data_IF_010390171253
#
_entry.id   IF_010390171253
#
_cell.length_a   1.000
_cell.length_b   1.000
_cell.length_c   1.000
_cell.angle_alpha   90.00
_cell.angle_beta   90.00
_cell.angle_gamma   90.00
#
_symmetry.space_group_name_H-M   'P 1'
#
loop_
_entity.id
_entity.type
_entity.pdbx_description
1 polymer ?
#
# COMPACT_ATOMS: atom_id res chain seq x y z
N UNK A 1 26.23 -12.32 -20.91
CA UNK A 1 24.97 -11.95 -20.01
C UNK A 1 23.94 -10.88 -20.81
N UNK A 2 23.42 -11.00 -21.71
CA UNK A 2 22.32 -10.99 -22.59
C UNK A 2 21.32 -9.86 -21.79
N UNK A 3 21.17 -8.44 -21.42
CA UNK A 3 20.55 -8.07 -21.15
C UNK A 3 19.06 -7.90 -21.75
N UNK A 4 17.89 -8.99 -21.53
CA UNK A 4 17.18 -8.71 -22.42
C UNK A 4 16.63 -7.82 -22.01
N UNK A 5 15.72 -7.36 -23.10
CA UNK A 5 15.72 -5.92 -23.08
C UNK A 5 13.75 -5.54 -23.26
N UNK A 6 13.44 -4.60 -22.81
CA UNK A 6 11.97 -4.76 -22.87
C UNK A 6 11.18 -5.48 -24.50
N UNK A 7 11.53 -4.87 -25.53
CA UNK A 7 11.17 -4.98 -26.76
C UNK A 7 11.38 -6.56 -27.07
N UNK A 8 12.51 -7.50 -26.45
CA UNK A 8 12.76 -8.79 -26.88
C UNK A 8 11.74 -9.32 -26.02
N UNK A 9 11.48 -9.25 -24.85
CA UNK A 9 10.08 -9.70 -24.75
C UNK A 9 9.09 -9.64 -24.72
N UNK A 10 8.77 -8.57 -25.07
CA UNK A 10 7.20 -8.53 -25.97
C UNK A 10 7.49 -9.43 -27.45
N UNK A 11 8.45 -9.03 -28.39
CA UNK A 11 8.57 -9.93 -29.21
C UNK A 11 8.54 -11.30 -29.13
N UNK A 12 9.63 -11.58 -27.97
CA UNK A 12 9.22 -13.33 -27.70
C UNK A 12 7.89 -13.56 -27.35
N UNK A 13 7.16 -12.85 -26.29
CA UNK A 13 5.66 -13.22 -26.40
C UNK A 13 5.11 -13.25 -27.17
N UNK A 14 5.32 -12.28 -28.71
CA UNK A 14 3.98 -12.32 -29.68
C UNK A 14 4.63 -13.51 -30.32
N UNK A 15 5.67 -14.29 -30.79
CA UNK A 15 6.27 -14.97 -31.33
C UNK A 15 5.86 -16.73 -30.68
N UNK A 16 5.86 -16.71 -29.24
CA UNK A 16 5.30 -17.55 -28.01
C UNK A 16 3.96 -17.94 -28.11
N UNK A 17 3.28 -16.46 -28.62
CA UNK A 17 1.28 -16.29 -28.48
C UNK A 17 1.11 -16.91 -29.86
N UNK A 18 2.20 -16.55 -31.43
CA UNK A 18 1.06 -17.33 -32.57
C UNK A 18 1.52 -18.75 -32.42
N UNK A 19 2.34 -19.43 -31.73
CA UNK A 19 2.62 -20.57 -31.31
C UNK A 19 1.63 -21.72 -30.18
N UNK A 20 1.60 -20.69 -29.79
CA UNK A 20 0.33 -21.02 -28.33
C UNK A 20 1.00 -22.20 -27.39
N UNK A 21 2.44 -21.60 -27.20
CA UNK A 21 3.49 -22.33 -26.53
C UNK A 21 3.12 -21.76 -24.92
N UNK A 22 1.97 -22.14 -23.76
CA UNK A 22 1.58 -21.46 -22.87
C UNK A 22 3.08 -21.82 -21.57
N UNK A 23 3.52 -22.53 -21.53
CA UNK A 23 5.14 -22.59 -21.29
C UNK A 23 5.76 -21.64 -21.09
N UNK A 24 6.06 -20.76 -22.17
CA UNK A 24 7.06 -20.09 -22.95
C UNK A 24 6.35 -18.80 -22.87
N UNK A 25 5.18 -18.73 -22.77
CA UNK A 25 4.56 -17.49 -22.04
C UNK A 25 4.84 -16.86 -20.90
N UNK A 26 4.35 -18.21 -19.71
CA UNK A 26 4.01 -18.23 -18.84
C UNK A 26 5.74 -17.65 -17.96
N UNK A 27 6.97 -18.26 -18.55
CA UNK A 27 8.37 -18.02 -18.05
C UNK A 27 8.99 -16.33 -18.57
N UNK A 28 8.26 -16.09 -20.42
CA UNK A 28 8.09 -14.80 -20.36
C UNK A 28 7.87 -13.80 -19.24
N UNK A 29 6.47 -14.34 -18.55
CA UNK A 29 5.84 -13.43 -17.82
C UNK A 29 6.90 -13.32 -16.63
N UNK A 30 7.09 -14.58 -15.98
CA UNK A 30 7.78 -14.28 -14.60
C UNK A 30 9.19 -13.98 -15.04
N UNK A 31 9.84 -13.50 -16.08
CA UNK A 31 10.93 -12.85 -16.12
C UNK A 31 11.03 -11.33 -16.56
N UNK A 32 9.64 -11.20 -17.17
CA UNK A 32 9.28 -9.73 -16.96
C UNK A 32 8.91 -9.36 -15.33
N UNK A 33 8.28 -10.06 -14.85
CA UNK A 33 8.05 -9.72 -13.43
C UNK A 33 9.51 -9.68 -12.54
N UNK A 34 10.09 -10.64 -12.80
CA UNK A 34 11.80 -10.65 -12.16
C UNK A 34 12.56 -9.07 -12.48
N UNK A 35 12.53 -8.28 -13.82
CA UNK A 35 13.14 -7.43 -14.34
C UNK A 35 11.88 -6.38 -14.34
N UNK A 36 11.05 -6.33 -13.13
CA UNK A 36 9.94 -4.92 -12.42
C UNK A 36 9.85 -4.29 -14.15
N UNK A 37 9.55 -4.86 -14.80
CA UNK A 37 8.71 -4.35 -16.20
C UNK A 37 7.34 -4.65 -15.86
N UNK A 38 6.79 -3.62 -16.31
CA UNK A 38 4.97 -3.74 -15.76
C UNK A 38 4.68 -4.43 -17.34
N UNK A 39 3.92 -5.19 -17.13
CA UNK A 39 3.20 -5.87 -17.86
C UNK A 39 1.84 -5.22 -18.34
N UNK A 40 1.45 -4.90 -19.51
CA UNK A 40 0.08 -4.63 -20.51
C UNK A 40 -0.74 -5.36 -20.72
N UNK A 41 -2.22 -4.85 -21.22
CA UNK A 41 -3.06 -5.44 -21.38
C UNK A 41 -2.66 -6.71 -22.77
N UNK A 42 -1.99 -6.26 -23.31
CA UNK A 42 -1.12 -6.80 -24.46
C UNK A 42 -0.59 -8.57 -23.83
N UNK A 43 0.01 -8.17 -22.77
CA UNK A 43 1.07 -9.56 -22.45
C UNK A 43 -0.73 -10.14 -21.08
N UNK A 44 -1.31 -9.77 -20.50
CA UNK A 44 -2.49 -10.75 -20.14
C UNK A 44 -3.60 -10.89 -20.86
N UNK A 45 -3.99 -10.58 -22.15
CA UNK A 45 -4.44 -10.71 -23.27
C UNK A 45 -4.02 -11.89 -23.77
N UNK A 46 -2.38 -11.61 -24.43
CA UNK A 46 -1.57 -13.01 -24.91
C UNK A 46 -1.65 -14.18 -24.07
N UNK A 47 -1.15 -13.79 -22.70
CA UNK A 47 -0.89 -15.48 -21.64
C UNK A 47 -2.91 -15.83 -21.62
N UNK A 48 -3.79 -15.54 -21.64
CA UNK A 48 -5.22 -15.47 -21.44
C UNK A 48 -5.43 -16.70 -22.79
N UNK A 49 -5.24 -16.01 -23.97
CA UNK A 49 -5.47 -16.91 -25.27
C UNK A 49 -4.84 -17.62 -25.45
N UNK A 50 -2.99 -17.61 -24.80
CA UNK A 50 -2.60 -19.11 -24.87
C UNK A 50 -2.84 -20.19 -23.92
N UNK A 51 -3.41 -19.82 -23.14
CA UNK A 51 -4.17 -20.56 -22.17
C UNK A 51 -5.25 -21.66 -22.38
N UNK A 52 -6.09 -21.00 -23.89
CA UNK A 52 -7.45 -21.01 -23.82
C UNK A 52 -7.18 -21.78 -25.44
N UNK A 53 -6.18 -21.86 -25.69
CA UNK A 53 -5.93 -22.97 -26.75
C UNK A 53 -5.24 -24.39 -26.90
N UNK A 54 -4.27 -24.63 -25.65
CA UNK A 54 -3.54 -25.27 -25.10
C UNK A 54 -4.27 -26.82 -24.35
N UNK A 55 -5.83 -26.17 -23.93
CA UNK A 55 -6.52 -27.59 -23.69
C UNK A 55 -6.06 -27.87 -22.10
N UNK A 56 -5.23 -27.40 -21.60
CA UNK A 56 -4.96 -27.34 -20.23
C UNK A 56 -5.02 -26.99 -18.98
N UNK A 57 -6.31 -27.31 -18.80
CA UNK A 57 -7.29 -26.46 -17.95
C UNK A 57 -6.86 -26.24 -16.42
N UNK A 58 -5.50 -26.77 -15.90
CA UNK A 58 -4.48 -27.07 -14.87
C UNK A 58 -3.85 -25.16 -14.73
N UNK A 59 -2.78 -25.26 -15.64
CA UNK A 59 -2.15 -23.94 -16.33
C UNK A 59 -3.13 -23.28 -15.92
N UNK A 60 -4.27 -23.02 -16.84
CA UNK A 60 -4.71 -21.96 -17.56
C UNK A 60 -5.70 -20.92 -16.02
N UNK A 61 -6.06 -22.26 -15.04
CA UNK A 61 -6.73 -21.78 -13.84
C UNK A 61 -5.37 -20.59 -13.18
N UNK A 62 -3.94 -21.24 -12.88
CA UNK A 62 -2.76 -20.37 -11.75
C UNK A 62 -2.32 -19.37 -13.52
N UNK A 63 -2.64 -19.37 -14.29
CA UNK A 63 -2.36 -17.87 -15.30
C UNK A 63 -3.56 -17.00 -14.93
N UNK A 64 -4.69 -17.45 -15.03
CA UNK A 64 -6.02 -16.27 -14.90
C UNK A 64 -5.86 -15.69 -13.67
N UNK A 65 -5.88 -16.41 -12.64
CA UNK A 65 -5.37 -16.20 -10.81
C UNK A 65 -4.21 -15.15 -10.82
N UNK A 66 -3.36 -15.36 -11.55
CA UNK A 66 -1.76 -14.42 -11.46
C UNK A 66 -2.34 -12.95 -12.47
N UNK A 67 -2.86 -12.99 -13.70
CA UNK A 67 -3.20 -11.74 -14.30
C UNK A 67 -4.24 -11.38 -13.81
N UNK A 68 -4.77 -11.55 -13.10
CA UNK A 68 -6.14 -10.82 -12.55
C UNK A 68 -5.57 -9.99 -11.09
N UNK A 69 -4.82 -11.13 -10.21
CA UNK A 69 -3.96 -10.64 -8.89
C UNK A 69 -3.10 -9.90 -9.29
N UNK A 70 -2.27 -9.36 -10.37
CA UNK A 70 -0.75 -8.99 -10.48
C UNK A 70 -1.02 -7.79 -12.05
N UNK A 71 -1.83 -8.25 -12.77
CA UNK A 71 -2.36 -7.23 -13.78
C UNK A 71 -3.35 -6.00 -13.16
N UNK A 72 -4.55 -6.72 -13.47
CA UNK A 72 -5.45 -5.83 -13.48
C UNK A 72 -6.14 -5.25 -11.98
N UNK A 73 -5.70 -5.94 -10.83
CA UNK A 73 -6.11 -5.35 -9.37
C UNK A 73 -4.92 -4.19 -8.78
N UNK A 74 -3.74 -4.59 -9.31
CA UNK A 74 -2.62 -3.14 -8.98
C UNK A 74 -2.82 -2.39 -9.83
N UNK A 75 -3.46 -1.79 -10.77
CA UNK A 75 -4.20 -0.82 -12.07
C UNK A 75 -5.40 -0.12 -11.56
N UNK A 76 -5.75 -1.12 -10.85
CA UNK A 76 -7.49 -0.21 -10.45
C UNK A 76 -8.50 -1.30 -11.88
N UNK A 77 -7.81 -1.65 -12.29
CA UNK A 77 -8.64 -2.32 -14.32
C UNK A 77 -9.82 -3.39 -13.42
N UNK A 78 -10.30 -2.79 -12.90
CA UNK A 78 -11.51 -3.76 -12.19
C UNK A 78 -12.60 -4.06 -13.33
N UNK A 79 -13.05 -3.47 -14.54
CA UNK A 79 -13.84 -3.80 -15.28
C UNK A 79 -12.99 -5.01 -16.54
N UNK A 80 -11.42 -5.22 -16.45
CA UNK A 80 -11.01 -5.89 -17.45
C UNK A 80 -10.60 -7.37 -16.34
N UNK A 81 -10.64 -7.26 -15.16
CA UNK A 81 -10.39 -8.49 -13.80
C UNK A 81 -11.86 -8.84 -13.86
N UNK A 82 -13.24 -7.92 -13.91
CA UNK A 82 -14.40 -9.25 -13.75
C UNK A 82 -15.08 -9.47 -15.27
N UNK A 83 -14.15 -8.86 -16.53
CA UNK A 83 -14.57 -9.92 -17.62
C UNK A 83 -13.40 -10.84 -17.72
N UNK A 84 -12.33 -11.20 -17.20
CA UNK A 84 -11.61 -12.13 -17.15
C UNK A 84 -12.66 -12.92 -15.99
N UNK A 85 -13.11 -12.83 -14.81
CA UNK A 85 -13.72 -13.81 -14.12
C UNK A 85 -14.95 -14.54 -14.68
N UNK A 86 -15.63 -13.78 -15.41
CA UNK A 86 -16.70 -14.35 -16.45
C UNK A 86 -16.10 -15.08 -17.52
N UNK A 87 -15.21 -15.33 -18.28
CA UNK A 87 -14.87 -15.71 -19.16
C UNK A 87 -14.34 -17.42 -18.37
N UNK A 88 -13.58 -17.09 -17.22
CA UNK A 88 -12.82 -18.24 -16.42
C UNK A 88 -14.37 -18.84 -15.76
N UNK A 89 -15.42 -18.44 -15.97
CA UNK A 89 -16.75 -18.96 -15.55
C UNK A 89 -17.22 -20.05 -16.80
N UNK A 90 -17.50 -19.01 -17.74
CA UNK A 90 -17.67 -19.82 -19.56
C UNK A 90 -17.18 -20.96 -20.26
N UNK A 91 -16.14 -20.62 -19.38
CA UNK A 91 -14.84 -21.64 -19.50
C UNK A 91 -14.71 -22.93 -18.50
N UNK A 92 -15.73 -22.93 -17.85
CA UNK A 92 -16.55 -23.90 -16.88
C UNK A 92 -14.78 -24.23 -16.02
N UNK A 93 -13.54 -23.28 -15.94
CA UNK A 93 -12.63 -22.86 -14.66
C UNK A 93 -13.46 -22.31 -13.16
N UNK A 94 -12.94 -23.23 -12.53
CA UNK A 94 -13.77 -22.89 -10.94
C UNK A 94 -12.81 -22.04 -10.64
N UNK A 95 -13.54 -20.59 -10.04
CA UNK A 95 -12.78 -19.75 -8.90
C UNK A 95 -12.46 -20.27 -8.17
N UNK A 96 -11.39 -19.72 -7.48
CA UNK A 96 -10.63 -19.78 -6.17
C UNK A 96 -10.39 -18.65 -5.50
N UNK A 97 -9.82 -18.57 -3.84
CA UNK A 97 -9.36 -18.01 -3.00
C UNK A 97 -8.44 -16.99 -3.74
N UNK A 98 -7.65 -17.19 -4.54
CA UNK A 98 -6.69 -16.24 -5.41
C UNK A 98 -7.37 -15.51 -6.54
N UNK A 99 -8.63 -16.20 -7.12
CA UNK A 99 -9.27 -15.50 -8.36
C UNK A 99 -10.13 -14.31 -7.09
N UNK A 100 -10.49 -14.91 -6.03
CA UNK A 100 -11.67 -13.66 -5.51
C UNK A 100 -10.46 -12.94 -5.13
N UNK A 101 -9.30 -13.28 -4.61
CA UNK A 101 -8.88 -11.91 -4.01
C UNK A 101 -8.52 -11.01 -4.78
N UNK A 102 -7.83 -11.45 -6.25
CA UNK A 102 -7.55 -10.42 -7.23
C UNK A 102 -9.04 -9.46 -7.75
N UNK A 103 -10.03 -10.40 -7.76
CA UNK A 103 -11.71 -9.14 -8.15
C UNK A 103 -11.25 -8.21 -7.07
N UNK A 104 -11.69 -8.76 -5.68
CA UNK A 104 -11.75 -7.49 -4.92
C UNK A 104 -10.86 -6.56 -4.18
N UNK A 105 -9.53 -6.89 -4.80
CA UNK A 105 -8.45 -5.97 -4.85
C UNK A 105 -8.55 -4.80 -6.19
N UNK A 106 -8.93 -4.87 -6.96
CA UNK A 106 -9.55 -4.62 -8.37
C UNK A 106 -10.68 -3.70 -8.05
N UNK A 107 -11.44 -4.29 -7.48
CA UNK A 107 -12.93 -3.60 -7.03
C UNK A 107 -12.19 -2.51 -6.21
N UNK A 108 -11.29 -3.03 -4.87
CA UNK A 108 -10.88 -2.12 -3.75
C UNK A 108 -10.08 -0.80 -4.58
N UNK A 109 -8.88 -0.94 -5.29
CA UNK A 109 -8.58 -0.08 -6.36
C UNK A 109 -9.35 1.51 -6.75
N UNK A 110 -10.30 0.56 -7.86
CA UNK A 110 -11.43 1.16 -8.56
C UNK A 110 -12.56 1.90 -7.65
N UNK A 111 -12.19 1.81 -6.26
CA UNK A 111 -13.74 1.78 -5.66
C UNK A 111 -14.98 1.80 -5.74
N UNK A 112 -15.39 0.17 -6.20
CA UNK A 112 -15.93 -0.88 -6.86
C UNK A 112 -17.01 -0.89 -5.81
N UNK A 113 -17.23 -0.80 -4.78
CA UNK A 113 -18.08 -1.15 -3.61
C UNK A 113 -19.40 -2.06 -3.90
N UNK A 114 -19.69 -1.81 -4.67
CA UNK A 114 -21.45 -2.94 -5.23
C UNK A 114 -20.78 -4.16 -5.80
N UNK A 115 -19.91 -4.02 -6.62
CA UNK A 115 -19.09 -5.33 -6.94
C UNK A 115 -18.32 -5.68 -6.22
N UNK A 116 -17.63 -5.05 -5.72
CA UNK A 116 -17.02 -5.50 -4.35
C UNK A 116 -17.29 -7.08 -3.01
N UNK A 117 -18.67 -6.25 -2.84
CA UNK A 117 -19.74 -7.12 -1.87
C UNK A 117 -19.97 -7.81 -2.99
N UNK A 118 -20.78 -7.74 -3.99
CA UNK A 118 -20.94 -8.72 -4.66
C UNK A 118 -20.03 -9.98 -4.72
N UNK A 119 -18.98 -9.92 -5.23
CA UNK A 119 -18.10 -11.12 -5.38
C UNK A 119 -17.74 -11.46 -4.21
N UNK A 120 -17.85 -10.97 -3.30
CA UNK A 120 -17.49 -11.39 -1.80
C UNK A 120 -18.58 -12.30 -1.26
N UNK A 121 -19.79 -12.18 -1.24
CA UNK A 121 -20.72 -13.28 -1.11
C UNK A 121 -20.72 -14.21 -1.87
N UNK A 122 -20.65 -13.88 -3.39
CA UNK A 122 -20.35 -15.06 -4.26
C UNK A 122 -19.70 -16.30 -3.19
N UNK A 123 -18.64 -15.89 -3.22
CA UNK A 123 -17.34 -17.42 -2.74
C UNK A 123 -18.34 -18.12 -2.36
N UNK A 124 -19.10 -17.89 -1.27
CA UNK A 124 -20.02 -19.04 -0.55
C UNK A 124 -20.51 -19.93 -1.80
N UNK A 125 -20.63 -19.56 -3.05
CA UNK A 125 -21.61 -20.60 -4.13
C UNK A 125 -20.47 -21.24 -4.76
N UNK A 126 -19.06 -20.92 -4.45
CA UNK A 126 -18.02 -21.81 -5.20
C UNK A 126 -17.11 -22.69 -3.85
N UNK A 127 -18.08 -22.74 -2.67
CA UNK A 127 -17.29 -23.57 -1.36
C UNK A 127 -15.90 -22.38 -1.12
N UNK A 128 -15.81 -21.77 -1.25
CA UNK A 128 -14.64 -20.74 -1.04
C UNK A 128 -14.70 -19.81 -0.11
N UNK A 129 -14.02 -20.11 1.05
CA UNK A 129 -14.25 -19.12 2.59
C UNK A 129 -13.82 -18.27 2.77
N UNK A 130 -13.86 -17.04 2.97
CA UNK A 130 -13.32 -15.77 2.83
C UNK A 130 -12.28 -15.90 3.83
N UNK A 131 -10.68 -15.33 3.61
CA UNK A 131 -9.63 -15.23 4.79
C UNK A 131 -9.53 -14.13 4.67
N UNK A 132 -8.02 -13.37 5.34
CA UNK A 132 -7.88 -11.76 5.75
C UNK A 132 -7.49 -11.32 5.10
N UNK A 133 -7.06 -11.79 3.86
CA UNK A 133 -6.88 -10.83 2.81
C UNK A 133 -8.26 -10.33 1.63
N UNK A 134 -9.20 -11.14 2.15
CA UNK A 134 -10.39 -10.75 1.37
C UNK A 134 -10.65 -9.93 2.61
N UNK A 135 -10.88 -9.89 3.65
CA UNK A 135 -11.42 -9.18 4.79
C UNK A 135 -11.05 -7.75 5.17
N UNK A 136 -9.58 -7.52 4.24
CA UNK A 136 -8.76 -6.50 4.21
C UNK A 136 -9.43 -5.65 3.03
N UNK A 137 -10.03 -6.11 1.83
CA UNK A 137 -10.27 -5.63 1.05
C UNK A 137 -12.12 -5.05 1.26
N UNK A 138 -12.58 -5.99 1.55
CA UNK A 138 -14.25 -5.45 2.03
C UNK A 138 -14.12 -4.56 3.21
N UNK A 139 -13.38 -4.51 4.22
CA UNK A 139 -12.98 -3.60 5.58
C UNK A 139 -13.13 -2.29 4.20
N UNK A 140 -11.50 -2.10 3.61
CA UNK A 140 -11.23 -1.06 3.07
C UNK A 140 -12.23 -0.61 2.23
N UNK A 141 -13.03 -1.36 0.98
CA UNK A 141 -14.29 -0.90 0.53
C UNK A 141 -15.34 -0.21 1.23
N UNK A 142 -16.05 -0.79 2.27
CA UNK A 142 -17.14 -0.60 3.48
C UNK A 142 -16.36 1.06 3.97
N UNK A 143 -15.00 1.02 4.36
CA UNK A 143 -14.44 2.41 4.94
C UNK A 143 -14.66 3.70 4.18
N UNK A 144 -14.47 2.95 2.33
CA UNK A 144 -13.97 4.24 1.57
C UNK A 144 -15.43 4.73 1.30
N UNK A 145 -16.62 3.91 1.08
CA UNK A 145 -17.86 4.48 0.74
C UNK A 145 -18.36 4.83 2.19
N UNK A 146 -17.47 5.47 3.47
CA UNK A 146 -18.70 5.85 4.21
C UNK A 146 -19.43 4.63 5.12
N UNK A 147 -19.28 3.68 4.98
CA UNK A 147 -19.95 3.04 6.09
C UNK A 147 -19.01 2.13 7.34
N UNK A 148 -18.83 3.00 7.88
CA UNK A 148 -17.31 3.00 8.76
C UNK A 148 -17.87 1.95 9.74
N UNK A 149 -19.13 1.87 10.10
CA UNK A 149 -19.93 1.06 11.44
C UNK A 149 -20.04 -0.34 10.46
N UNK A 150 -20.38 -0.50 9.43
CA UNK A 150 -20.51 -1.85 8.95
C UNK A 150 -19.32 -2.04 8.80
N UNK A 151 -18.31 -1.80 8.24
CA UNK A 151 -16.52 -2.00 8.15
C UNK A 151 -16.17 -2.54 9.57
N UNK A 152 -16.54 -1.73 10.83
CA UNK A 152 -16.03 -2.02 12.51
C UNK A 152 -17.33 -3.44 12.15
N UNK A 153 -18.41 -4.12 12.17
CA UNK A 153 -19.38 -4.68 12.19
C UNK A 153 -18.62 -5.97 11.46
N UNK A 154 -18.24 -5.66 10.59
CA UNK A 154 -17.53 -6.75 9.79
C UNK A 154 -16.18 -7.79 10.51
N UNK A 155 -15.29 -6.53 10.94
CA UNK A 155 -14.37 -6.99 11.92
C UNK A 155 -14.14 -8.01 13.26
N UNK A 156 -16.24 -7.20 13.19
CA UNK A 156 -16.05 -7.94 15.14
C UNK A 156 -16.90 -9.92 14.62
N UNK A 157 -17.31 -9.68 13.22
CA UNK A 157 -17.80 -11.11 12.60
C UNK A 157 -16.54 -12.29 12.12
N UNK A 158 -15.37 -11.81 11.96
CA UNK A 158 -14.04 -12.06 11.48
C UNK A 158 -14.00 -13.30 12.12
N UNK A 159 -13.86 -14.69 11.40
CA UNK A 159 -13.54 -15.71 12.38
C UNK A 159 -12.10 -16.24 12.37
N UNK A 160 -11.50 -14.87 12.14
CA UNK A 160 -9.71 -14.79 11.49
C UNK A 160 -9.61 -13.33 12.47
N UNK A 161 -8.39 -13.94 13.26
CA UNK A 161 -7.91 -12.12 14.24
C UNK A 161 -7.65 -11.08 13.06
N UNK A 162 -7.86 -9.79 13.06
CA UNK A 162 -7.97 -8.98 12.52
C UNK A 162 -6.19 -8.18 12.33
N UNK A 163 -5.33 -7.89 11.22
CA UNK A 163 -4.14 -7.68 11.52
C UNK A 163 -4.23 -6.01 11.08
N UNK A 164 -2.60 -5.75 11.50
CA UNK A 164 -2.46 -4.30 11.24
C UNK A 164 -3.09 -3.70 9.80
N UNK A 165 -2.90 -4.21 8.86
CA UNK A 165 -3.99 -3.61 7.43
C UNK A 165 -5.34 -3.71 7.77
N UNK A 166 -6.35 -4.80 8.60
CA UNK A 166 -7.62 -4.13 8.15
C UNK A 166 -7.68 -3.02 9.75
N UNK A 167 -6.89 -3.02 10.59
CA UNK A 167 -7.01 -1.84 11.92
C UNK A 167 -6.41 -0.83 10.94
N UNK A 168 -5.79 -0.56 10.11
CA UNK A 168 -5.19 0.63 9.72
C UNK A 168 -6.20 1.16 8.21
N UNK A 169 -7.14 0.36 7.91
CA UNK A 169 -7.64 0.22 6.76
C UNK A 169 -9.11 1.43 7.31
N UNK A 170 -9.87 0.77 8.66
CA UNK A 170 -10.64 0.85 9.26
C UNK A 170 -10.61 2.29 10.22
N UNK A 171 -9.45 2.82 10.60
CA UNK A 171 -8.51 3.69 10.98
C UNK A 171 -8.43 5.05 10.13
N UNK A 172 -8.15 4.87 9.16
CA UNK A 172 -8.30 5.84 7.97
C UNK A 172 -9.23 6.43 8.01
N UNK A 173 -10.49 5.61 7.37
CA UNK A 173 -11.79 5.81 7.18
C UNK A 173 -12.43 6.08 8.38
N UNK A 174 -12.51 5.87 9.52
CA UNK A 174 -12.81 6.69 10.96
C UNK A 174 -12.55 8.04 11.11
N UNK A 175 -11.15 8.51 10.60
CA UNK A 175 -10.78 9.68 10.63
C UNK A 175 -11.45 10.97 9.23
N UNK A 176 -11.09 9.82 8.22
CA UNK A 176 -12.15 10.39 7.00
C UNK A 176 -13.48 10.78 7.26
N UNK A 177 -14.21 9.85 7.69
CA UNK A 177 -15.92 9.96 8.09
C UNK A 177 -16.53 10.95 9.27
N UNK A 178 -15.33 10.85 10.05
CA UNK A 178 -15.28 11.84 11.33
C UNK A 178 -15.65 10.83 12.65
N UNK A 179 -15.81 9.53 12.24
CA UNK A 179 -15.93 8.58 13.49
C UNK A 179 -15.09 8.12 14.11
N UNK A 180 -15.10 9.11 15.41
CA UNK A 180 -13.97 9.20 15.84
C UNK A 180 -13.73 7.79 17.14
N UNK A 181 -15.03 7.64 17.65
CA UNK A 181 -14.60 6.70 18.37
C UNK A 181 -14.91 4.76 18.21
N UNK A 182 -14.98 4.23 16.80
CA UNK A 182 -14.57 3.57 15.99
C UNK A 182 -13.03 3.67 15.38
N UNK A 183 -12.80 4.78 15.14
CA UNK A 183 -11.40 5.41 15.13
C UNK A 183 -10.57 5.30 16.42
N UNK A 184 -10.28 5.74 17.50
CA UNK A 184 -9.93 5.36 18.58
C UNK A 184 -9.41 3.91 18.89
N UNK A 185 -10.74 2.73 18.44
CA UNK A 185 -10.71 1.76 18.88
C UNK A 185 -9.75 1.06 17.71
N UNK A 186 -9.96 0.96 16.42
CA UNK A 186 -9.17 1.12 15.47
C UNK A 186 -7.49 1.31 15.53
N UNK A 187 -7.06 2.05 16.21
CA UNK A 187 -5.86 2.86 16.41
C UNK A 187 -5.02 1.76 17.65
N UNK A 188 -6.37 1.48 18.87
CA UNK A 188 -5.67 1.12 19.66
C UNK A 188 -5.61 -0.49 19.81
N UNK A 189 -6.40 -1.27 18.98
CA UNK A 189 -6.20 -2.23 18.63
C UNK A 189 -4.71 -2.46 17.42
N UNK A 190 -4.62 -1.52 16.71
CA UNK A 190 -3.10 -1.72 15.51
C UNK A 190 -2.02 -1.32 16.44
N UNK A 191 -1.71 -0.81 17.63
CA UNK A 191 -1.07 -0.16 18.60
C UNK A 191 -0.84 -1.61 19.03
N UNK A 192 -1.67 -2.51 19.54
CA UNK A 192 -1.35 -4.03 20.20
C UNK A 192 -0.42 -4.91 19.00
N UNK A 193 -0.73 -4.63 17.96
CA UNK A 193 -0.20 -5.54 16.60
C UNK A 193 1.32 -4.83 16.33
N UNK A 194 1.52 -3.45 16.43
CA UNK A 194 2.55 -2.84 16.01
C UNK A 194 2.49 -1.16 16.93
N UNK A 195 3.14 -1.93 18.21
CA UNK A 195 3.46 -0.67 19.17
C UNK A 195 4.69 0.21 19.18
N UNK A 196 4.73 0.06 17.74
CA UNK A 196 6.07 1.15 17.35
C UNK A 196 5.12 2.14 16.39
N UNK A 197 4.42 1.93 15.33
CA UNK A 197 3.39 2.55 14.89
C UNK A 197 3.54 4.22 15.08
N UNK A 198 4.48 5.10 14.60
CA UNK A 198 4.81 6.23 15.09
C UNK A 198 3.27 7.31 14.46
N UNK A 199 2.88 6.47 13.37
CA UNK A 199 2.00 7.52 12.53
C UNK A 199 0.66 6.85 13.42
N UNK A 200 0.34 5.82 13.95
CA UNK A 200 -0.90 5.25 14.67
C UNK A 200 -1.07 5.83 15.90
N UNK A 201 -0.04 6.02 16.79
CA UNK A 201 -0.27 7.04 17.73
C UNK A 201 -0.82 8.59 17.98
N UNK A 202 0.32 8.97 16.29
CA UNK A 202 0.13 10.95 16.09
C UNK A 202 -1.76 10.22 16.20
N UNK A 203 -2.07 9.77 15.34
CA UNK A 203 -3.44 9.60 14.63
C UNK A 203 -4.94 9.04 16.23
N UNK A 204 -4.24 8.66 17.05
CA UNK A 204 -4.39 8.57 18.08
C UNK A 204 -5.05 8.90 19.11
N UNK A 205 -3.92 10.09 19.65
CA UNK A 205 -3.82 11.53 20.08
C UNK A 205 -4.19 12.81 19.53
N UNK A 206 -4.67 12.56 18.18
CA UNK A 206 -5.77 13.71 17.52
C UNK A 206 -6.91 12.88 17.28
N UNK A 207 -7.36 11.95 17.27
CA UNK A 207 -8.58 11.54 17.81
C UNK A 207 -9.01 11.93 19.09
N UNK A 208 -7.94 11.81 19.96
CA UNK A 208 -8.57 11.90 21.74
C UNK A 208 -8.74 13.35 21.90
N UNK A 209 -7.94 14.12 21.23
CA UNK A 209 -8.02 15.95 21.10
C UNK A 209 -9.63 16.21 20.46
N UNK A 210 -9.49 15.21 19.41
CA UNK A 210 -11.04 15.82 18.63
C UNK A 210 -12.39 15.42 19.34
N UNK A 211 -12.26 14.40 19.93
CA UNK A 211 -13.23 14.55 20.77
C UNK A 211 -13.52 15.34 22.79
N UNK A 212 -12.62 16.18 22.78
CA UNK A 212 -11.71 17.05 24.16
C UNK A 212 -10.77 16.04 25.51
N UNK A 213 -10.96 14.88 24.83
CA UNK A 213 -10.17 14.18 25.95
C UNK A 213 -8.46 14.74 25.58
N UNK A 214 -8.54 15.74 26.34
CA UNK A 214 -6.67 16.34 26.02
C UNK A 214 -5.81 15.84 26.64
N UNK A 215 -6.55 15.11 27.82
CA UNK A 215 -4.99 14.51 29.06
C UNK A 215 -4.77 13.05 28.52
N UNK A 216 -5.94 12.28 27.75
CA UNK A 216 -5.32 10.75 26.72
C UNK A 216 -4.43 11.36 25.83
N UNK A 217 -5.04 12.17 25.13
CA UNK A 217 -4.20 12.70 23.85
C UNK A 217 -2.73 12.94 24.29
N UNK A 218 -2.67 14.08 25.67
CA UNK A 218 -1.30 14.43 26.20
C UNK A 218 -0.78 13.28 26.49
N UNK A 219 -1.52 11.97 27.35
CA UNK A 219 -0.63 11.15 27.42
C UNK A 219 -0.04 10.55 26.61
N UNK A 220 -0.80 9.87 25.18
CA UNK A 220 -0.14 9.15 23.63
C UNK A 220 0.96 9.92 23.34
N UNK A 221 0.83 11.58 23.21
CA UNK A 221 2.09 12.14 22.84
C UNK A 221 3.53 11.74 24.00
N UNK A 222 3.21 12.17 24.98
CA UNK A 222 4.09 11.93 26.08
C UNK A 222 5.01 10.29 26.12
N UNK A 223 4.30 9.29 25.53
CA UNK A 223 4.12 7.84 25.23
C UNK A 223 5.33 8.11 23.73
N UNK A 224 4.67 8.62 23.10
CA UNK A 224 5.06 8.82 22.05
C UNK A 224 7.11 9.48 22.19
N UNK A 225 6.91 10.87 23.12
CA UNK A 225 8.99 11.30 23.15
C UNK A 225 9.14 10.12 23.93
N UNK A 226 8.49 9.57 25.11
CA UNK A 226 9.87 8.72 25.79
C UNK A 226 10.21 7.31 24.74
N UNK A 227 9.13 6.94 24.01
CA UNK A 227 9.56 5.65 23.36
C UNK A 227 10.46 6.36 22.04
N UNK A 228 10.64 7.59 21.80
CA UNK A 228 11.07 7.87 20.70
C UNK A 228 12.46 8.67 20.36
N UNK A 229 12.31 9.68 21.83
CA UNK A 229 13.52 9.69 22.67
C UNK A 229 14.81 8.88 22.31
N UNK A 230 14.53 7.75 22.58
CA UNK A 230 15.14 6.61 22.13
C UNK A 230 15.82 6.23 20.57
N UNK A 231 14.89 6.59 19.56
CA UNK A 231 15.00 6.18 18.45
C UNK A 231 15.38 6.85 17.78
N UNK A 232 15.26 8.52 17.39
CA UNK A 232 15.57 8.76 16.76
C UNK A 232 16.33 10.62 17.08
N UNK A 233 17.70 10.68 17.71
CA UNK A 233 18.38 11.68 17.70
C UNK A 233 18.42 11.99 16.06
N UNK A 234 17.95 12.59 15.03
CA UNK A 234 18.41 12.80 13.93
C UNK A 234 19.45 13.40 13.68
N UNK A 235 20.86 12.92 13.30
CA UNK A 235 21.93 13.60 13.48
C UNK A 235 22.70 13.75 12.19
N UNK A 236 23.00 15.15 12.01
CA UNK A 236 24.01 15.04 10.90
C UNK A 236 25.27 15.16 11.48
N UNK A 237 26.28 14.77 10.40
CA UNK A 237 27.99 14.96 11.02
C UNK A 237 28.63 15.67 9.81
N UNK A 238 29.80 16.44 10.07
CA UNK A 238 30.34 16.23 9.53
C UNK A 238 32.20 16.14 10.09
N UNK A 239 32.79 15.82 8.94
CA UNK A 239 34.07 15.30 9.09
C UNK A 239 35.19 16.84 8.57
N UNK A 240 36.26 17.28 9.69
CA UNK A 240 36.48 17.76 9.61
C UNK A 240 38.30 17.58 10.42
N UNK A 241 39.35 17.59 9.05
CA UNK A 241 40.53 17.41 10.54
C UNK A 241 40.52 15.75 10.93
N UNK A 242 39.68 14.66 10.09
CA UNK A 242 39.73 13.40 10.41
C UNK A 242 39.21 13.02 12.14
N UNK A 243 38.37 14.39 12.37
CA UNK A 243 37.33 14.58 13.40
C UNK A 243 35.79 14.21 13.22
N UNK A 244 35.01 13.63 13.91
CA UNK A 244 33.86 13.58 13.41
C UNK A 244 32.49 14.93 14.32
N UNK A 245 32.05 15.82 14.22
CA UNK A 245 31.93 16.63 14.64
C UNK A 245 30.16 15.81 14.08
N UNK A 246 29.23 15.60 15.00
CA UNK A 246 27.87 15.37 14.96
C UNK A 246 26.92 16.75 15.72
N UNK A 247 25.59 17.25 15.14
CA UNK A 247 24.83 18.08 15.33
C UNK A 247 23.56 17.33 15.43
N UNK A 248 23.07 17.09 16.32
CA UNK A 248 21.63 16.72 16.57
C UNK A 248 20.43 17.89 17.25
N UNK A 249 18.99 17.92 16.14
CA UNK A 249 18.20 18.85 16.60
C UNK A 249 18.05 19.04 18.13
N UNK A 250 18.57 18.43 18.99
CA UNK A 250 18.40 18.83 20.75
C UNK A 250 19.44 19.75 21.33
N UNK A 251 20.74 19.91 20.44
CA UNK A 251 21.56 20.53 20.74
C UNK A 251 21.55 22.12 21.01
N UNK A 252 20.28 22.51 21.80
CA UNK A 252 20.26 23.49 22.25
C UNK A 252 21.84 24.47 23.05
N UNK A 253 22.66 24.18 22.92
CA UNK A 253 24.00 24.10 23.60
C UNK A 253 24.11 25.88 23.21
N UNK A 254 23.54 26.76 23.32
CA UNK A 254 23.58 28.49 22.72
C UNK A 254 24.49 28.52 23.07
N UNK A 255 26.32 27.98 23.06
CA UNK A 255 27.41 28.44 23.29
C UNK A 255 28.08 28.68 22.22
N UNK A 256 27.99 27.71 20.72
CA UNK A 256 28.26 27.73 19.52
C UNK A 256 27.74 28.29 18.38
N UNK A 257 26.16 28.99 18.49
CA UNK A 257 25.58 29.54 17.86
C UNK A 257 25.96 30.75 17.60
N UNK A 258 26.47 31.41 18.90
CA UNK A 258 27.04 33.06 18.67
C UNK A 258 28.48 32.92 17.39
N UNK A 259 28.71 32.08 17.46
CA UNK A 259 30.23 32.01 16.09
C UNK A 259 29.58 31.53 15.06
N UNK A 260 28.48 30.45 14.55
CA UNK A 260 27.64 30.29 13.28
C UNK A 260 26.97 30.72 12.86
N UNK A 261 25.92 31.74 13.92
CA UNK A 261 25.09 32.39 13.07
C UNK A 261 25.45 33.44 12.01
N UNK A 262 26.69 34.47 12.89
CA UNK A 262 27.24 34.98 11.66
C UNK A 262 27.75 35.02 10.11
N UNK A 263 28.61 33.80 10.16
CA UNK A 263 28.86 32.97 8.86
C UNK A 263 27.86 32.73 8.53
N UNK A 264 26.41 32.34 8.86
CA UNK A 264 25.41 31.84 7.69
C UNK A 264 24.71 32.95 6.92
N UNK A 265 24.64 34.15 8.06
CA UNK A 265 24.15 35.58 7.20
C UNK A 265 24.88 35.95 6.18
N UNK A 266 26.42 35.50 6.66
CA UNK A 266 26.84 36.11 5.56
C UNK A 266 27.36 35.36 3.78
N UNK A 267 27.06 33.67 4.25
CA UNK A 267 27.12 33.03 2.94
C UNK A 267 25.46 33.39 2.28
N UNK A 268 24.52 33.89 3.02
CA UNK A 268 22.71 34.33 2.82
C UNK A 268 22.98 35.23 1.89
N UNK A 269 23.88 36.07 2.55
CA UNK A 269 24.42 37.43 1.88
C UNK A 269 24.95 36.90 -0.01
N UNK A 270 26.03 36.49 0.88
CA UNK A 270 27.04 36.37 -0.71
C UNK A 270 26.25 35.36 -1.69
N UNK A 271 25.06 34.32 -1.50
CA UNK A 271 24.33 33.57 -2.18
C UNK A 271 23.15 34.37 -2.69
N UNK A 272 22.93 35.51 -2.07
CA UNK A 272 21.91 36.41 -2.55
C UNK A 272 22.73 37.38 -3.71
N UNK A 273 23.96 37.86 -3.61
CA UNK A 273 24.49 38.83 -4.55
C UNK A 273 24.98 37.49 -6.15
N UNK A 274 24.90 36.79 -5.89
CA UNK A 274 24.71 35.83 -7.23
C UNK A 274 23.52 34.92 -7.86
N UNK A 275 23.05 35.95 -7.38
CA UNK A 275 20.82 35.50 -7.99
C UNK A 275 20.33 34.26 -8.01
N UNK A 276 20.70 33.58 -6.71
CA UNK A 276 20.01 32.30 -6.25
C UNK A 276 19.08 32.34 -5.38
N UNK A 277 18.05 32.84 -5.25
CA UNK A 277 16.57 32.72 -4.36
C UNK A 277 17.01 31.95 -3.98
N UNK A 278 17.27 32.31 -2.30
CA UNK A 278 17.15 31.22 -0.95
C UNK A 278 15.54 31.45 -0.77
N UNK A 279 15.58 30.26 -0.45
CA UNK A 279 13.49 30.26 0.04
C UNK A 279 13.66 30.70 1.24
N UNK A 280 13.25 31.97 1.58
CA UNK A 280 13.23 32.29 2.97
C UNK A 280 12.16 32.59 3.53
N UNK A 281 11.42 31.48 3.99
CA UNK A 281 10.48 30.90 5.25
C UNK A 281 10.45 29.58 5.54
N UNK A 282 11.84 28.78 5.84
CA UNK A 282 11.52 28.04 6.70
C UNK A 282 12.05 28.22 8.39
N UNK A 283 12.01 29.11 8.78
CA UNK A 283 12.41 29.77 10.27
C UNK A 283 11.85 30.74 10.33
N UNK A 284 10.26 30.97 10.44
CA UNK A 284 9.72 32.22 11.00
C UNK A 284 8.00 31.55 11.16
N UNK A 285 7.85 30.24 11.83
CA UNK A 285 7.08 29.73 12.45
C UNK A 285 6.37 28.83 13.06
#
# INVERSE_FOLDING_TARGET
MSLINRETIFALLRDAFNRIEVDVCLKLYMEMLNHALMPNDYTFTSLLSACTGSGCFGQAKSVHCQTICTGYAQHGLAPQAIDLFEQMKDKRVKPDSITFLGILSACRHAGLFEQGWFYFNSMALYDEKPRIDHFSCIVDLLGRAGRVEEAHDMIKKMCVSPNGVIWGSLLMSSRLHGNAEVGIEAAENRLMLEPGSRATHLQLANLYASIGLWHEAARVRKEMKSKWLKIESGCSWIEIRNEIHCFRVEDGSFAEWIEVVPVMYILADHMRDHGKETISELYCN
#
